data_IF_137606805920
#
_entry.id   IF_137606805920
#
_cell.length_a   1.000
_cell.length_b   1.000
_cell.length_c   1.000
_cell.angle_alpha   90.00
_cell.angle_beta   90.00
_cell.angle_gamma   90.00
#
_symmetry.space_group_name_H-M   'P 1'
#
loop_
_entity.id
_entity.type
_entity.pdbx_description
1 polymer ?
#
# COMPACT_ATOMS: atom_id res chain seq x y z
N UNK A 1 10.67 -15.13 -5.26
CA UNK A 1 10.02 -14.14 -5.14
C UNK A 1 9.65 -13.70 -6.86
N UNK A 2 8.83 -13.65 -7.09
CA UNK A 2 8.31 -13.19 -8.77
C UNK A 2 7.58 -11.94 -8.35
N UNK A 3 8.14 -11.27 -9.63
CA UNK A 3 8.34 -9.11 -9.96
C UNK A 3 7.28 -9.05 -11.44
N UNK A 4 6.30 -7.85 -10.82
CA UNK A 4 5.52 -7.24 -11.79
C UNK A 4 5.85 -5.87 -11.91
N UNK A 5 5.71 -5.42 -13.03
CA UNK A 5 6.25 -3.58 -13.73
C UNK A 5 4.94 -2.85 -12.95
N UNK A 6 5.39 -1.86 -12.59
CA UNK A 6 4.30 -1.57 -11.23
C UNK A 6 3.50 0.05 -13.07
N UNK A 7 2.59 -0.52 -13.59
CA UNK A 7 1.77 0.44 -14.49
C UNK A 7 3.11 0.71 -15.38
N UNK A 8 3.37 1.27 -16.33
CA UNK A 8 4.57 1.76 -17.29
C UNK A 8 5.72 2.68 -16.85
N UNK A 9 6.04 2.89 -15.37
CA UNK A 9 6.83 3.32 -14.49
C UNK A 9 8.42 2.85 -15.07
N UNK A 10 8.59 1.78 -15.50
CA UNK A 10 9.73 0.80 -15.37
C UNK A 10 10.13 0.29 -14.34
N UNK A 11 9.01 0.16 -13.12
CA UNK A 11 9.90 0.09 -12.13
C UNK A 11 9.20 -1.73 -12.43
N UNK A 12 10.13 -2.60 -11.72
CA UNK A 12 9.83 -3.73 -11.21
C UNK A 12 9.65 -4.19 -9.86
N UNK A 13 8.09 -4.38 -9.32
CA UNK A 13 8.21 -4.60 -7.56
C UNK A 13 8.26 -6.24 -7.48
N UNK A 14 8.16 -6.26 -6.47
CA UNK A 14 7.65 -7.86 -6.01
C UNK A 14 6.53 -7.67 -5.68
N UNK A 15 5.99 -9.06 -5.89
CA UNK A 15 4.33 -9.12 -6.39
C UNK A 15 3.44 -9.38 -4.78
N UNK A 16 4.41 -9.27 -4.00
CA UNK A 16 4.52 -9.39 -2.25
C UNK A 16 4.73 -8.05 -2.07
N UNK A 17 3.97 -7.18 -1.31
CA UNK A 17 4.81 -5.71 -0.76
C UNK A 17 4.13 -5.84 0.59
N UNK A 18 4.91 -5.11 1.51
CA UNK A 18 5.70 -5.33 2.86
C UNK A 18 4.37 -3.84 3.33
N UNK A 19 3.21 -4.66 4.16
CA UNK A 19 2.47 -2.68 4.55
C UNK A 19 2.47 -2.68 5.89
N UNK A 20 3.28 -1.65 6.03
CA UNK A 20 2.96 -1.09 7.86
C UNK A 20 2.13 -0.61 8.37
N UNK A 21 1.12 -0.87 8.19
CA UNK A 21 -0.05 -0.80 8.97
C UNK A 21 -0.64 -1.08 10.26
N UNK A 22 0.12 -2.53 10.08
CA UNK A 22 -0.24 -3.60 11.15
C UNK A 22 1.08 -3.94 11.98
N UNK A 23 1.82 -3.64 12.10
CA UNK A 23 3.08 -3.97 12.30
C UNK A 23 3.21 -4.33 13.96
N UNK A 24 3.97 -5.00 14.46
CA UNK A 24 3.93 -5.94 15.82
C UNK A 24 3.97 -4.63 16.91
N UNK A 25 3.05 -5.04 18.03
CA UNK A 25 2.69 -3.57 18.82
C UNK A 25 2.94 -4.24 20.00
N UNK A 26 3.29 -3.44 21.23
CA UNK A 26 3.92 -3.30 22.45
C UNK A 26 2.28 -3.51 23.15
N UNK A 27 2.17 -4.24 24.30
CA UNK A 27 0.91 -3.72 24.88
C UNK A 27 -0.70 -3.99 24.55
N UNK A 28 -0.60 -3.99 23.19
CA UNK A 28 -1.93 -4.20 22.22
C UNK A 28 -1.83 -2.35 22.05
N UNK A 29 -1.31 -1.61 22.20
CA UNK A 29 -1.33 -0.15 21.67
C UNK A 29 -0.87 0.26 20.55
N UNK A 30 -1.82 0.38 19.73
CA UNK A 30 -1.52 0.93 18.40
C UNK A 30 -0.31 1.90 17.92
N UNK A 31 -0.09 3.30 18.99
CA UNK A 31 1.23 3.80 19.11
C UNK A 31 2.43 3.38 18.97
N UNK A 32 1.96 1.81 20.20
CA UNK A 32 3.53 1.21 20.75
C UNK A 32 4.08 -0.04 19.41
N UNK A 33 4.79 0.44 18.64
CA UNK A 33 5.61 -0.49 17.95
C UNK A 33 6.61 -0.97 18.13
N UNK A 34 6.19 -2.73 18.17
CA UNK A 34 7.85 -3.10 18.57
C UNK A 34 8.24 -2.95 17.43
N UNK A 35 9.70 -2.39 17.86
CA UNK A 35 10.90 -1.58 16.80
C UNK A 35 11.47 -2.95 16.53
N UNK A 36 11.98 -3.92 17.37
CA UNK A 36 12.90 -5.03 17.22
C UNK A 36 11.94 -5.95 16.65
N UNK A 37 10.74 -6.53 16.56
CA UNK A 37 9.78 -7.85 16.30
C UNK A 37 9.75 -6.78 14.63
N UNK A 38 9.08 -5.73 14.48
CA UNK A 38 8.78 -4.94 13.33
C UNK A 38 10.44 -4.78 12.83
N UNK A 39 10.93 -4.46 12.64
CA UNK A 39 12.77 -4.46 12.01
C UNK A 39 13.03 -5.93 11.64
N UNK A 40 12.81 -7.16 12.34
CA UNK A 40 13.47 -8.11 11.92
C UNK A 40 12.27 -8.79 11.02
N UNK A 41 11.03 -8.25 11.15
CA UNK A 41 10.03 -8.98 9.81
C UNK A 41 10.49 -7.79 8.67
N UNK A 42 10.83 -6.67 9.04
CA UNK A 42 11.21 -5.67 8.22
C UNK A 42 11.86 -6.75 6.67
N UNK A 43 13.40 -6.52 7.49
CA UNK A 43 14.46 -7.05 6.78
C UNK A 43 14.60 -8.50 6.82
N UNK A 44 13.97 -9.24 7.47
CA UNK A 44 13.50 -10.24 6.70
C UNK A 44 12.84 -10.60 5.37
N UNK A 45 11.87 -9.86 5.55
CA UNK A 45 10.85 -9.67 4.09
C UNK A 45 11.55 -9.09 2.83
N UNK A 46 12.74 -8.11 3.07
CA UNK A 46 13.39 -7.65 2.06
C UNK A 46 14.83 -8.12 1.79
N UNK A 47 15.03 -9.28 2.92
CA UNK A 47 16.51 -10.48 2.12
C UNK A 47 15.75 -11.45 1.50
N UNK A 48 14.34 -11.80 1.55
CA UNK A 48 13.73 -12.68 0.50
C UNK A 48 12.79 -11.69 -0.37
N UNK A 49 13.33 -10.92 -0.96
CA UNK A 49 13.17 -10.89 -2.03
C UNK A 49 11.95 -9.32 -2.34
N UNK A 50 11.25 -8.67 -1.05
CA UNK A 50 10.51 -8.04 -1.11
C UNK A 50 11.06 -6.78 -1.32
N UNK A 51 10.47 -5.95 -2.29
CA UNK A 51 11.37 -4.64 -2.66
C UNK A 51 10.03 -3.43 -2.98
N UNK A 52 8.81 -3.44 -2.10
CA UNK A 52 8.04 -2.52 -2.29
C UNK A 52 7.64 -2.57 -0.87
N UNK A 53 7.75 -1.38 0.17
CA UNK A 53 7.21 -1.06 1.53
C UNK A 53 6.39 0.28 1.43
N UNK A 54 5.08 0.17 2.04
CA UNK A 54 3.95 1.25 1.82
C UNK A 54 4.05 1.38 3.31
N UNK A 55 4.12 2.79 3.91
CA UNK A 55 3.49 3.33 4.84
C UNK A 55 2.44 4.36 4.71
N UNK A 56 2.00 5.20 5.91
CA UNK A 56 1.07 6.44 6.13
C UNK A 56 1.53 7.25 6.85
N UNK A 57 1.69 8.44 6.65
CA UNK A 57 1.58 9.74 7.71
C UNK A 57 0.57 9.13 9.25
N UNK A 58 -0.49 8.52 9.73
CA UNK A 58 -1.35 8.44 10.22
C UNK A 58 -1.32 6.71 10.79
N UNK A 59 -0.56 5.62 9.97
CA UNK A 59 -0.12 4.32 10.33
C UNK A 59 0.39 4.33 11.52
N UNK A 60 -0.43 3.67 12.70
CA UNK A 60 0.20 3.58 14.37
C UNK A 60 0.13 4.88 15.03
N UNK A 61 -0.98 5.77 14.50
CA UNK A 61 -1.52 6.80 15.54
C UNK A 61 -2.44 6.72 16.48
N UNK A 62 -2.08 7.53 17.45
CA UNK A 62 -2.59 6.97 19.01
C UNK A 62 -4.36 7.42 19.03
N UNK A 63 -4.82 8.29 18.02
CA UNK A 63 -6.22 8.44 17.78
C UNK A 63 -6.53 8.45 15.68
N UNK A 64 -7.32 8.15 15.36
CA UNK A 64 -7.99 8.34 14.24
C UNK A 64 -7.42 9.82 13.57
N UNK A 65 -6.71 9.41 12.42
CA UNK A 65 -6.25 11.09 11.73
C UNK A 65 -5.03 11.43 12.49
N UNK A 66 -4.48 11.05 13.89
CA UNK A 66 -3.54 11.74 14.61
C UNK A 66 -1.94 11.13 14.01
N UNK A 67 -0.99 11.73 13.62
CA UNK A 67 0.58 12.06 13.42
C UNK A 67 0.39 10.47 14.12
N UNK A 68 0.85 9.55 13.90
CA UNK A 68 1.22 8.00 13.48
C UNK A 68 2.64 7.39 13.75
N UNK A 69 3.00 6.27 14.54
CA UNK A 69 4.65 5.82 14.51
C UNK A 69 5.06 5.04 13.30
N UNK A 70 4.54 4.73 12.52
CA UNK A 70 5.06 4.21 11.70
C UNK A 70 6.28 4.45 10.17
N UNK A 71 5.96 6.00 10.17
CA UNK A 71 6.63 6.53 9.21
C UNK A 71 8.00 6.80 9.99
N UNK A 72 7.95 6.92 11.45
CA UNK A 72 9.58 7.15 12.05
C UNK A 72 10.35 6.01 12.49
N UNK A 73 9.52 4.83 12.57
CA UNK A 73 9.65 3.18 12.63
C UNK A 73 10.60 2.68 10.83
N UNK A 74 9.98 3.00 9.97
CA UNK A 74 10.31 2.84 8.98
C UNK A 74 11.70 3.27 8.22
N UNK A 75 11.78 4.55 8.78
CA UNK A 75 12.85 5.47 8.38
C UNK A 75 13.95 4.78 9.25
N UNK A 76 13.93 4.20 10.40
CA UNK A 76 14.88 3.65 11.26
C UNK A 76 15.49 2.15 10.71
N UNK A 77 14.27 1.58 10.47
CA UNK A 77 14.32 0.23 10.22
C UNK A 77 15.36 -0.30 8.66
N UNK A 78 14.99 0.77 7.86
CA UNK A 78 15.58 0.87 6.39
C UNK A 78 16.53 1.16 6.76
N UNK A 79 17.33 1.65 7.38
CA UNK A 79 18.36 2.24 7.72
C UNK A 79 19.85 1.27 7.60
N UNK A 80 20.87 1.68 7.30
CA UNK A 80 22.17 0.41 6.92
C UNK A 80 22.26 -0.23 5.92
N UNK A 81 21.60 0.39 4.91
CA UNK A 81 21.58 -0.09 3.48
C UNK A 81 20.37 -0.85 2.89
N UNK A 82 19.36 -0.95 3.76
CA UNK A 82 18.07 -1.51 3.22
C UNK A 82 17.28 -0.54 2.12
N UNK A 83 17.21 0.79 2.64
CA UNK A 83 16.69 1.99 1.55
C UNK A 83 16.53 1.75 0.11
N UNK A 84 18.28 1.39 0.23
CA UNK A 84 18.53 1.91 -1.43
C UNK A 84 17.75 0.43 -2.43
N UNK A 85 17.21 -0.77 -1.61
CA UNK A 85 17.05 -1.87 -1.81
C UNK A 85 15.33 -2.17 -2.17
N UNK A 86 14.35 -1.07 -1.82
CA UNK A 86 13.17 -0.97 -1.90
C UNK A 86 12.87 0.44 -2.45
N UNK A 87 11.44 0.02 -3.01
CA UNK A 87 10.56 1.51 -3.25
C UNK A 87 10.09 1.40 -2.18
N UNK A 88 10.20 2.64 -1.61
CA UNK A 88 9.36 3.14 -0.53
C UNK A 88 8.09 3.77 -0.69
N UNK A 89 7.24 3.52 -0.04
CA UNK A 89 5.54 4.62 -0.39
C UNK A 89 5.11 5.19 0.31
N UNK A 90 5.30 6.14 0.70
CA UNK A 90 3.97 6.72 1.74
C UNK A 90 3.04 7.46 1.08
N UNK A 91 2.33 8.05 2.24
CA UNK A 91 0.72 8.69 1.26
C UNK A 91 0.94 10.41 1.98
N UNK A 92 0.12 11.33 1.56
CA UNK A 92 0.25 12.84 1.18
C UNK A 92 -1.34 12.97 2.36
N UNK A 93 -1.06 13.12 3.90
CA UNK A 93 -2.36 13.14 4.58
C UNK A 93 -3.76 14.18 3.92
N UNK A 94 -4.23 13.80 2.83
CA UNK A 94 -5.02 14.90 2.25
C UNK A 94 -6.36 15.52 3.00
N UNK A 95 -6.51 15.07 4.08
CA UNK A 95 -7.47 15.35 5.31
C UNK A 95 -6.94 16.32 6.09
N UNK A 96 -5.74 16.55 6.04
CA UNK A 96 -5.06 17.31 7.20
C UNK A 96 -4.87 18.74 6.35
N UNK A 97 -4.78 18.48 4.41
CA UNK A 97 -4.92 19.87 4.06
C UNK A 97 -6.07 20.77 4.40
N UNK A 98 -5.39 21.99 4.44
CA UNK A 98 -6.04 23.72 4.80
C UNK A 98 -5.48 24.49 3.63
N UNK A 99 -4.48 24.47 2.98
CA UNK A 99 -3.96 25.65 2.06
C UNK A 99 -3.18 24.78 1.36
N UNK A 100 -2.64 24.83 0.24
CA UNK A 100 -1.27 24.86 -0.54
C UNK A 100 -0.51 24.76 0.42
N UNK A 101 0.06 25.54 1.14
CA UNK A 101 1.29 25.19 1.35
C UNK A 101 1.25 24.29 2.85
N UNK A 102 0.53 23.54 3.49
CA UNK A 102 0.50 22.86 3.75
C UNK A 102 1.02 21.31 3.08
N UNK A 103 1.32 21.25 1.87
CA UNK A 103 1.37 20.23 1.53
C UNK A 103 3.00 20.13 1.19
N UNK A 104 3.82 20.86 0.97
CA UNK A 104 5.16 20.88 0.38
C UNK A 104 5.58 20.71 2.34
N UNK A 105 5.15 21.48 3.40
CA UNK A 105 5.45 21.19 4.81
C UNK A 105 5.26 19.89 5.31
N UNK A 106 3.82 19.28 4.89
CA UNK A 106 3.82 17.59 5.07
C UNK A 106 5.22 16.59 4.32
N UNK A 107 5.46 17.29 3.12
CA UNK A 107 6.20 16.02 2.38
C UNK A 107 7.71 16.31 2.87
N UNK A 108 7.95 17.52 3.42
CA UNK A 108 8.98 17.83 3.97
C UNK A 108 9.33 17.28 6.03
N UNK A 109 8.32 16.98 6.38
CA UNK A 109 7.98 16.33 7.48
C UNK A 109 8.04 15.10 7.20
N UNK A 110 7.49 14.28 6.63
CA UNK A 110 7.69 12.61 5.84
C UNK A 110 9.12 12.43 5.50
N UNK A 111 9.66 13.34 5.51
CA UNK A 111 11.22 12.74 4.10
C UNK A 111 11.78 12.98 5.52
N UNK A 112 11.97 13.69 6.50
CA UNK A 112 12.66 13.82 7.94
C UNK A 112 12.10 12.40 8.58
N UNK A 113 10.72 11.82 8.99
CA UNK A 113 9.97 10.91 9.69
C UNK A 113 10.62 9.58 8.85
N UNK A 114 10.79 9.57 7.51
CA UNK A 114 11.49 8.26 7.33
C UNK A 114 12.62 8.22 6.83
N UNK A 115 13.86 9.40 7.09
CA UNK A 115 14.86 9.65 7.12
C UNK A 115 15.38 9.31 5.48
N UNK A 116 15.02 9.71 4.38
CA UNK A 116 15.19 9.44 3.33
C UNK A 116 15.47 11.06 2.78
N UNK A 117 16.16 11.20 1.79
CA UNK A 117 15.84 12.40 0.81
C UNK A 117 15.13 12.53 -0.17
N UNK A 118 14.50 11.33 -0.52
CA UNK A 118 13.33 10.76 -1.75
C UNK A 118 12.31 9.54 -1.53
N UNK A 119 11.27 10.16 -2.12
CA UNK A 119 9.98 8.95 -2.04
C UNK A 119 9.92 7.99 -3.32
N UNK A 120 10.12 6.95 -3.74
CA UNK A 120 9.43 6.07 -4.78
C UNK A 120 8.31 6.47 -5.34
N UNK A 121 7.52 6.02 -4.46
CA UNK A 121 5.70 6.38 -4.79
C UNK A 121 5.51 7.55 -3.65
N UNK A 122 4.56 8.43 -4.12
CA UNK A 122 3.94 8.98 -3.22
C UNK A 122 2.47 9.72 -3.59
N UNK A 123 1.61 9.16 -2.83
CA UNK A 123 0.04 8.95 -2.93
C UNK A 123 -0.67 10.16 -2.22
N UNK A 124 -1.62 10.40 -2.99
CA UNK A 124 -2.90 11.13 -2.41
C UNK A 124 -3.35 10.19 -1.25
N UNK A 125 -3.67 10.25 -0.11
CA UNK A 125 -4.38 9.24 0.65
C UNK A 125 -5.77 9.29 0.84
N UNK A 126 -6.30 8.33 0.18
CA UNK A 126 -7.82 7.82 0.94
C UNK A 126 -8.95 8.70 -0.79
N UNK A 127 -8.53 9.45 -1.21
CA UNK A 127 -9.63 9.81 -2.43
C UNK A 127 -10.89 9.08 -2.86
N UNK A 128 -11.53 10.28 -2.67
CA UNK A 128 -12.80 10.02 -3.10
C UNK A 128 -13.12 10.82 -4.31
N UNK A 129 -14.25 10.76 -4.87
CA UNK A 129 -14.65 11.88 -5.69
C UNK A 129 -14.79 13.01 -5.29
N UNK A 130 -15.54 13.53 -3.79
CA UNK A 130 -15.10 15.05 -3.06
C UNK A 130 -14.30 15.46 -2.68
N UNK A 131 -13.59 14.57 -1.94
CA UNK A 131 -12.18 14.86 -1.73
C UNK A 131 -10.79 14.88 -2.59
N UNK A 132 -10.91 14.73 -3.91
CA UNK A 132 -10.10 14.49 -5.26
C UNK A 132 -10.31 16.13 -5.23
N UNK A 133 -11.59 16.55 -5.94
CA UNK A 133 -12.02 17.78 -6.38
C UNK A 133 -11.67 18.89 -5.60
N UNK A 134 -12.07 18.97 -4.09
CA UNK A 134 -11.37 19.27 -2.95
C UNK A 134 -9.81 19.69 -2.68
N UNK A 135 -9.21 18.49 -3.27
CA UNK A 135 -7.43 18.64 -3.22
C UNK A 135 -6.70 19.24 -4.50
N UNK A 136 -7.68 19.13 -5.40
CA UNK A 136 -7.48 19.54 -7.12
C UNK A 136 -7.31 21.13 -6.99
N UNK A 137 -8.93 21.61 -6.12
CA UNK A 137 -8.79 23.00 -6.13
C UNK A 137 -7.57 23.73 -5.26
N UNK A 138 -6.97 22.74 -4.42
CA UNK A 138 -5.73 23.19 -3.71
C UNK A 138 -4.14 23.17 -4.56
N UNK A 139 -4.60 22.37 -5.90
CA UNK A 139 -3.82 22.90 -6.64
C UNK A 139 -2.47 21.51 -5.82
N UNK A 140 -2.87 20.44 -6.10
CA UNK A 140 -2.39 19.47 -5.33
C UNK A 140 -1.17 18.21 -6.59
N UNK A 141 -2.00 18.49 -7.70
CA UNK A 141 -1.54 18.29 -9.01
C UNK A 141 -0.41 18.82 -9.45
N UNK A 142 -0.40 20.04 -9.36
CA UNK A 142 0.90 20.82 -9.65
C UNK A 142 1.76 21.02 -9.07
N UNK A 143 1.16 20.48 -7.48
CA UNK A 143 2.29 20.08 -6.45
C UNK A 143 2.75 18.90 -6.73
N UNK A 144 2.83 17.87 -6.78
CA UNK A 144 2.81 16.74 -6.99
C UNK A 144 4.41 16.58 -8.12
N UNK A 145 3.74 17.91 -9.29
CA UNK A 145 4.86 18.16 -10.60
C UNK A 145 5.92 18.83 -9.97
N UNK A 146 5.22 19.84 -9.13
CA UNK A 146 6.77 20.37 -8.34
C UNK A 146 7.61 19.97 -7.60
N UNK A 147 6.97 18.89 -6.45
CA UNK A 147 7.66 17.55 -5.77
C UNK A 147 8.57 16.55 -6.96
N UNK A 148 8.09 16.40 -7.73
CA UNK A 148 8.53 15.47 -8.92
C UNK A 148 9.98 16.31 -9.57
N UNK A 149 9.74 17.32 -10.11
CA UNK A 149 11.26 17.99 -10.62
C UNK A 149 12.27 18.33 -9.69
N UNK A 150 11.99 18.75 -8.28
CA UNK A 150 12.63 19.01 -7.30
C UNK A 150 13.56 17.41 -6.64
N UNK A 151 12.97 16.45 -7.88
CA UNK A 151 13.50 14.91 -6.90
C UNK A 151 12.72 14.57 -5.77
N UNK A 152 12.15 15.39 -5.08
CA UNK A 152 11.56 14.80 -3.49
C UNK A 152 10.52 13.48 -4.15
N UNK A 153 9.91 13.22 -4.97
CA UNK A 153 9.30 11.97 -5.60
C UNK A 153 9.70 11.51 -6.66
N UNK A 154 9.55 9.90 -6.98
CA UNK A 154 9.87 9.88 -8.26
C UNK A 154 8.26 9.26 -9.35
N UNK A 155 7.48 9.02 -8.16
CA UNK A 155 6.28 8.21 -9.16
C UNK A 155 4.82 9.11 -8.56
N UNK A 156 4.42 10.31 -8.57
CA UNK A 156 2.53 10.03 -7.66
C UNK A 156 2.19 8.94 -8.38
N UNK A 157 0.80 8.60 -7.03
CA UNK A 157 -0.15 7.38 -7.15
C UNK A 157 -1.18 8.57 -6.51
N UNK A 158 -2.13 7.29 -6.27
CA UNK A 158 -3.13 7.27 -5.26
C UNK A 158 -3.74 6.61 -4.69
N UNK A 159 -4.40 6.19 -3.33
CA UNK A 159 -5.40 5.38 -2.81
C UNK A 159 -6.47 5.85 -2.78
N UNK A 160 -7.35 4.80 -3.24
CA UNK A 160 -8.76 5.52 -3.35
C UNK A 160 -9.85 4.56 -2.54
N UNK A 161 -11.21 5.41 -1.97
CA UNK A 161 -12.13 4.40 -0.97
C UNK A 161 -13.42 5.56 -1.63
N UNK A 162 -13.66 5.14 -3.03
CA UNK A 162 -14.84 5.99 -3.76
C UNK A 162 -15.91 5.17 -3.84
N UNK A 163 -16.58 5.81 -4.67
CA UNK A 163 -17.33 5.47 -6.17
C UNK A 163 -16.70 4.93 -7.20
N UNK A 164 -17.15 4.00 -8.33
CA UNK A 164 -16.31 3.21 -9.80
C UNK A 164 -16.43 4.78 -10.58
N UNK A 165 -17.59 5.30 -10.72
CA UNK A 165 -17.38 6.20 -11.77
C UNK A 165 -16.40 7.57 -11.07
N UNK A 166 -16.23 7.65 -9.89
CA UNK A 166 -15.01 8.69 -9.26
C UNK A 166 -14.19 8.28 -9.62
N UNK A 167 -13.41 6.96 -9.29
CA UNK A 167 -12.44 6.20 -9.78
C UNK A 167 -11.67 6.45 -11.21
N UNK A 168 -12.56 6.22 -12.08
CA UNK A 168 -12.38 5.99 -13.36
C UNK A 168 -12.23 8.11 -13.81
N UNK A 169 -12.71 8.88 -13.60
CA UNK A 169 -12.39 9.96 -13.21
C UNK A 169 -11.03 10.76 -12.98
N UNK A 170 -11.21 10.04 -11.52
CA UNK A 170 -9.43 9.92 -11.57
C UNK A 170 -8.21 9.34 -11.73
N UNK A 171 -8.40 8.90 -12.39
CA UNK A 171 -7.86 7.98 -13.28
C UNK A 171 -6.87 8.53 -14.37
N UNK A 172 -8.47 9.18 -14.81
CA UNK A 172 -8.31 10.18 -16.13
C UNK A 172 -7.41 11.44 -15.92
N UNK A 173 -7.36 11.96 -15.17
CA UNK A 173 -7.26 13.61 -14.39
C UNK A 173 -5.52 14.00 -14.22
N UNK A 174 -4.63 12.59 -14.32
CA UNK A 174 -3.09 13.06 -14.06
C UNK A 174 -2.59 11.49 -14.84
N UNK A 175 -1.19 11.64 -14.81
CA UNK A 175 -0.65 10.43 -15.34
C UNK A 175 -0.21 9.59 -14.07
N UNK A 176 -0.49 8.81 -13.14
CA UNK A 176 -0.47 7.96 -12.30
C UNK A 176 0.42 6.83 -12.59
N UNK A 177 1.02 6.87 -11.51
CA UNK A 177 1.75 5.60 -11.88
C UNK A 177 1.22 4.51 -11.27
N UNK A 178 0.65 4.79 -10.42
CA UNK A 178 -0.21 3.41 -9.87
C UNK A 178 -1.85 4.08 -9.10
N UNK A 179 -2.83 3.22 -9.14
CA UNK A 179 -3.90 3.42 -8.26
C UNK A 179 -3.72 2.08 -7.57
N UNK A 180 -3.83 2.55 -5.80
CA UNK A 180 -4.24 1.63 -5.02
C UNK A 180 -5.54 1.34 -4.41
N UNK A 181 -6.06 0.30 -4.45
CA UNK A 181 -7.40 0.11 -4.32
C UNK A 181 -7.73 -1.31 -3.43
N UNK A 182 -9.01 -1.29 -2.74
CA UNK A 182 -9.21 -2.68 -2.17
C UNK A 182 -9.93 -3.50 -3.03
N UNK A 183 -9.06 -4.92 -3.15
CA UNK A 183 -9.63 -6.23 -3.46
C UNK A 183 -9.17 -7.29 -2.77
N UNK A 184 -10.25 -8.10 -3.12
CA UNK A 184 -10.28 -9.56 -2.81
C UNK A 184 -11.41 -10.21 -3.20
N UNK A 185 -11.69 -11.43 -2.93
CA UNK A 185 -12.81 -12.50 -3.80
C UNK A 185 -14.06 -12.17 -3.01
N UNK A 186 -14.37 -11.11 -1.84
CA UNK A 186 -15.42 -10.82 -1.38
C UNK A 186 -15.58 -9.92 -1.85
N UNK A 187 -14.87 -8.86 -2.19
CA UNK A 187 -14.99 -7.21 -2.36
C UNK A 187 -15.11 -7.28 -3.48
N UNK A 188 -15.66 -7.74 -5.10
CA UNK A 188 -15.03 -8.07 -6.18
C UNK A 188 -15.89 -6.41 -6.59
N UNK A 189 -17.24 -5.85 -6.56
CA UNK A 189 -17.43 -4.81 -6.88
C UNK A 189 -17.48 -3.78 -5.65
N UNK A 190 -16.67 -3.90 -4.76
CA UNK A 190 -16.90 -3.11 -3.77
C UNK A 190 -15.51 -2.13 -4.22
N UNK A 191 -16.27 -0.31 -4.02
CA UNK A 191 -15.59 0.84 -4.71
C UNK A 191 -14.91 0.73 -5.78
N UNK A 192 -13.86 0.82 -6.41
CA UNK A 192 -13.39 0.76 -7.44
C UNK A 192 -13.28 -0.84 -8.33
N UNK A 193 -13.52 -1.69 -7.28
CA UNK A 193 -14.09 -3.10 -7.56
C UNK A 193 -13.13 -3.84 -8.85
N UNK A 194 -13.32 -4.74 -9.13
CA UNK A 194 -12.95 -5.57 -10.47
C UNK A 194 -12.91 -4.39 -12.03
N UNK A 195 -14.09 -3.86 -12.37
CA UNK A 195 -13.95 -2.80 -13.35
C UNK A 195 -13.44 -1.92 -13.03
N UNK A 196 -12.64 -0.77 -11.89
CA UNK A 196 -12.03 -0.38 -11.74
C UNK A 196 -10.41 -0.93 -12.03
N UNK A 197 -10.15 -1.59 -11.29
CA UNK A 197 -8.82 -2.61 -11.72
C UNK A 197 -8.76 -2.76 -12.52
N UNK A 198 -9.66 -3.01 -14.37
CA UNK A 198 -9.62 -3.72 -15.30
C UNK A 198 -9.12 -2.11 -16.22
N UNK A 199 -10.12 -1.08 -15.63
CA UNK A 199 -9.96 -0.19 -15.73
C UNK A 199 -8.32 1.03 -16.31
N UNK A 200 -8.03 0.99 -14.71
CA UNK A 200 -6.47 1.33 -14.85
C UNK A 200 -5.67 0.54 -15.26
N UNK A 201 -5.51 -0.53 -15.53
CA UNK A 201 -4.75 -1.69 -16.12
C UNK A 201 -4.46 -1.43 -17.46
N UNK A 202 -5.80 -1.14 -18.29
CA UNK A 202 -6.06 -0.86 -19.39
C UNK A 202 -5.44 0.56 -20.06
N UNK A 203 -5.25 1.57 -19.48
CA UNK A 203 -4.91 2.74 -19.26
C UNK A 203 -3.11 2.72 -19.20
N UNK A 204 -2.55 2.14 -18.44
CA UNK A 204 -1.45 1.60 -18.48
C UNK A 204 -1.19 1.96 -17.18
N UNK A 205 -2.16 2.11 -16.36
CA UNK A 205 -1.86 2.92 -14.57
C UNK A 205 -1.54 1.27 -13.86
N UNK A 206 -0.66 1.35 -13.43
CA UNK A 206 -0.54 -0.07 -12.33
C UNK A 206 -1.57 -0.12 -10.74
N UNK A 207 -1.68 -1.55 -10.47
CA UNK A 207 -2.83 -1.25 -9.51
C UNK A 207 -2.14 -2.24 -7.96
N UNK A 208 -2.06 -1.60 -7.47
CA UNK A 208 -1.61 -1.84 -5.86
C UNK A 208 -2.81 -2.30 -5.05
N UNK A 209 -2.85 -3.79 -4.51
CA UNK A 209 -3.83 -3.93 -4.03
C UNK A 209 -3.62 -4.05 -2.53
N UNK A 210 -4.55 -3.37 -1.42
CA UNK A 210 -4.90 -3.41 -0.24
C UNK A 210 -5.73 -4.26 -0.02
N UNK A 211 -5.64 -4.89 1.55
CA UNK A 211 -6.93 -5.69 2.16
C UNK A 211 -7.08 -6.84 1.49
N UNK A 212 -6.34 -7.54 0.64
CA UNK A 212 -6.33 -8.70 0.39
C UNK A 212 -6.83 -9.90 0.68
N UNK A 213 -6.83 -9.78 2.02
CA UNK A 213 -7.24 -10.66 2.90
C UNK A 213 -8.25 -9.89 4.38
N UNK A 214 -8.69 -8.83 4.14
CA UNK A 214 -9.40 -8.07 4.72
C UNK A 214 -9.42 -8.70 5.92
N UNK A 215 -8.06 -7.76 6.91
CA UNK A 215 -7.74 -7.71 8.11
C UNK A 215 -7.39 -9.03 8.91
N UNK A 216 -6.98 -9.85 8.06
CA UNK A 216 -7.07 -11.49 8.52
C UNK A 216 -8.45 -12.21 8.34
N UNK A 217 -9.60 -11.54 8.22
CA UNK A 217 -10.98 -12.46 8.05
C UNK A 217 -11.19 -13.04 6.97
N UNK A 218 -9.98 -13.27 6.08
CA UNK A 218 -9.77 -14.50 5.06
C UNK A 218 -8.77 -15.01 4.72
N UNK A 219 -8.35 -15.08 6.30
CA UNK A 219 -6.94 -15.92 6.34
C UNK A 219 -7.61 -16.64 7.94
N UNK A 220 -7.04 -16.55 8.89
CA UNK A 220 -6.75 -17.19 9.96
C UNK A 220 -8.32 -17.18 10.92
N UNK A 221 -9.21 -16.15 10.02
CA UNK A 221 -10.48 -15.68 10.81
C UNK A 221 -11.72 -15.75 9.37
N UNK A 222 -10.94 -17.02 8.85
CA UNK A 222 -12.51 -17.56 7.76
C UNK A 222 -13.51 -18.50 8.23
N UNK A 223 -14.47 -17.71 7.74
CA UNK A 223 -15.86 -18.56 8.12
C UNK A 223 -15.87 -20.12 7.78
N UNK A 224 -16.13 -20.95 8.77
CA UNK A 224 -16.49 -22.47 8.42
C UNK A 224 -16.72 -22.66 7.10
N UNK A 225 -18.15 -22.03 6.56
CA UNK A 225 -18.63 -22.11 5.34
C UNK A 225 -17.23 -22.00 4.07
N UNK A 226 -16.58 -21.21 3.94
CA UNK A 226 -15.35 -20.78 3.66
C UNK A 226 -14.58 -21.58 3.38
N UNK A 227 -14.08 -22.35 4.11
CA UNK A 227 -13.19 -23.25 5.03
C UNK A 227 -13.81 -24.38 4.37
N UNK A 228 -14.78 -24.71 4.02
CA UNK A 228 -15.51 -25.89 3.58
C UNK A 228 -14.98 -26.32 1.63
N UNK A 229 -15.73 -24.94 1.68
CA UNK A 229 -15.39 -24.65 -0.08
C UNK A 229 -13.95 -25.01 0.09
N UNK A 230 -12.88 -24.42 0.45
CA UNK A 230 -11.48 -24.47 -0.10
C UNK A 230 -11.13 -26.21 0.35
N UNK A 231 -11.90 -26.71 1.20
CA UNK A 231 -10.87 -28.49 1.73
C UNK A 231 -11.31 -29.04 0.62
N UNK A 232 -13.27 -28.62 -0.17
CA UNK A 232 -13.37 -29.34 -1.18
C UNK A 232 -12.70 -29.34 -2.61
N UNK A 233 -11.29 -28.28 -2.54
CA UNK A 233 -10.64 -28.46 -4.16
C UNK A 233 -9.67 -29.25 -3.71
N UNK A 234 -9.31 -29.92 -4.68
CA UNK A 234 -8.18 -30.88 -5.35
C UNK A 234 -6.71 -30.37 -4.53
N UNK A 235 -6.59 -28.88 -4.28
CA UNK A 235 -5.07 -28.81 -3.55
C UNK A 235 -4.96 -28.22 -2.25
N UNK A 236 -4.49 -28.80 -1.41
CA UNK A 236 -4.71 -27.96 -0.38
C UNK A 236 -3.81 -26.68 -0.22
N UNK A 237 -4.92 -26.08 0.11
CA UNK A 237 -3.99 -24.36 0.35
C UNK A 237 -4.27 -23.67 1.60
N UNK A 238 -3.82 -23.04 2.26
CA UNK A 238 -4.06 -21.70 3.42
C UNK A 238 -5.25 -21.18 3.31
N UNK A 239 -6.25 -20.47 3.82
CA UNK A 239 -7.39 -19.82 3.22
C UNK A 239 -6.33 -18.53 2.67
N UNK A 240 -4.94 -17.95 3.17
CA UNK A 240 -4.19 -16.74 3.37
C UNK A 240 -3.68 -16.89 2.05
N UNK A 241 -3.06 -18.64 1.68
CA UNK A 241 -2.67 -18.49 0.10
C UNK A 241 -3.83 -18.71 -1.03
N UNK A 242 -5.15 -18.74 -0.56
CA UNK A 242 -6.01 -19.02 -1.58
C UNK A 242 -6.44 -17.33 -1.93
N UNK A 243 -6.58 -16.37 -0.96
CA UNK A 243 -6.50 -15.22 -0.46
C UNK A 243 -5.86 -14.31 -1.83
N UNK A 244 -4.55 -14.63 -1.77
CA UNK A 244 -3.41 -13.86 -2.64
C UNK A 244 -3.22 -14.41 -3.82
N UNK A 245 -3.56 -15.76 -3.97
CA UNK A 245 -3.28 -16.14 -5.62
C UNK A 245 -4.83 -15.91 -6.25
N UNK A 246 -5.75 -15.54 -5.75
CA UNK A 246 -7.17 -15.08 -6.09
C UNK A 246 -6.90 -13.45 -6.89
N UNK A 247 -6.15 -12.70 -6.17
CA UNK A 247 -5.52 -11.46 -6.50
C UNK A 247 -4.20 -11.39 -7.08
N UNK A 248 -3.40 -12.13 -6.82
CA UNK A 248 -2.21 -12.28 -8.11
C UNK A 248 -2.77 -13.45 -9.22
N UNK A 249 -4.05 -13.87 -9.67
CA UNK A 249 -4.28 -14.12 -10.75
C UNK A 249 -4.67 -13.07 -11.86
N UNK A 250 -4.80 -11.59 -11.23
CA UNK A 250 -5.63 -10.90 -12.45
C UNK A 250 -4.32 -10.07 -12.78
N UNK A 251 -3.82 -10.12 -14.27
CA UNK A 251 -2.88 -9.95 -14.79
C UNK A 251 -2.35 -8.18 -14.72
N UNK A 252 -3.51 -7.20 -14.34
CA UNK A 252 -3.40 -5.92 -13.91
C UNK A 252 -2.66 -5.37 -12.44
N UNK A 253 -2.23 -6.58 -11.87
CA UNK A 253 -2.06 -6.49 -10.48
C UNK A 253 -0.93 -6.34 -10.67
N UNK A 254 -0.21 -5.66 -9.93
CA UNK A 254 1.59 -5.26 -9.41
C UNK A 254 1.64 -5.71 -8.64
N UNK A 255 1.08 -5.05 -7.48
CA UNK A 255 1.67 -5.46 -5.88
C UNK A 255 0.14 -5.79 -5.05
N UNK A 256 0.25 -6.61 -4.42
CA UNK A 256 -0.63 -7.15 -3.49
C UNK A 256 -0.09 -6.39 -1.93
N UNK A 257 -0.29 -5.42 -0.88
CA UNK A 257 0.22 -5.13 0.18
C UNK A 257 -0.29 -6.38 1.25
N UNK A 258 0.20 -6.80 1.88
CA UNK A 258 0.30 -7.95 3.43
C UNK A 258 0.50 -7.05 4.95
N UNK A 259 -0.19 -6.82 5.69
CA UNK A 259 0.43 -6.30 7.07
C UNK A 259 1.00 -7.58 8.08
N UNK A 260 2.02 -8.14 7.83
CA UNK A 260 2.25 -8.66 8.29
C UNK A 260 2.46 -8.62 9.52
N UNK A 261 2.47 -9.42 10.49
CA UNK A 261 2.58 -8.72 12.48
C UNK A 261 3.63 -10.21 12.99
N UNK A 262 3.47 -11.18 12.17
CA UNK A 262 4.09 -12.47 13.01
C UNK A 262 5.12 -12.96 12.05
N UNK A 263 6.60 -13.40 12.22
CA UNK A 263 7.35 -14.49 11.13
C UNK A 263 6.29 -15.39 10.65
N UNK A 264 5.71 -15.91 10.98
CA UNK A 264 5.00 -16.89 10.56
C UNK A 264 4.29 -16.69 9.54
N UNK A 265 3.24 -15.55 9.56
CA UNK A 265 3.11 -14.84 8.38
C UNK A 265 3.31 -14.47 7.67
N UNK A 266 4.54 -13.92 7.71
CA UNK A 266 5.37 -13.39 6.48
C UNK A 266 5.96 -14.60 5.88
N UNK A 267 6.61 -15.34 6.31
CA UNK A 267 7.35 -17.07 6.22
C UNK A 267 6.19 -17.65 5.12
N UNK A 268 4.72 -17.70 5.87
CA UNK A 268 3.68 -18.31 4.95
C UNK A 268 3.42 -17.36 3.25
N UNK A 269 3.17 -15.90 3.80
CA UNK A 269 3.05 -15.16 2.41
C UNK A 269 4.42 -15.24 1.27
N UNK A 270 5.55 -15.44 2.13
CA UNK A 270 6.75 -15.34 1.07
C UNK A 270 6.55 -16.59 0.12
N UNK A 271 5.90 -17.95 0.91
CA UNK A 271 6.37 -19.22 0.12
C UNK A 271 5.36 -19.40 -1.02
N UNK A 272 4.13 -18.52 -0.42
CA UNK A 272 3.07 -18.01 -1.87
C UNK A 272 3.79 -17.06 -2.90
N UNK A 273 4.86 -16.53 -2.64
CA UNK A 273 4.79 -15.27 -3.69
C UNK A 273 5.92 -16.09 -4.47
N UNK A 274 6.63 -17.05 -4.32
CA UNK A 274 7.55 -17.74 -4.95
C UNK A 274 7.09 -18.05 -6.14
#
# INVERSE_FOLDING_TARGET
MLYRAIGTTGVDASILGFGCMRLPVLDGRPDAIDYEAGTELLHHAIDHGVNYVDTAYFYHGKDFGSKGESEPFVGQALSGGYRERVNLATKLPIFALKSRDDMPRLLAEQLERLRTDHLDFYLLHGLSGESFDRVAALGVLEFLEEARQEGLIRFPAFSFHGKPDDFKRIVDAYDWAFAQIQYNYMDVDYQAGYSGLRYAADKGVGVVVMEPLKGGKLADKAPEQLREVFSAADETRTPAEWALRYVWDEPGVSVVLSGMNTMEQLAENLAVAE
#
